data_IF_071200006183
#
_entry.id   IF_071200006183
#
_cell.length_a   1.000
_cell.length_b   1.000
_cell.length_c   1.000
_cell.angle_alpha   90.00
_cell.angle_beta   90.00
_cell.angle_gamma   90.00
#
_symmetry.space_group_name_H-M   'P 1'
#
loop_
_entity.id
_entity.type
_entity.pdbx_description
1 polymer ?
#
# COMPACT_ATOMS: atom_id res chain seq x y z
N UNK A 1 -29.17 30.69 26.23
CA UNK A 1 -30.50 31.53 26.24
C UNK A 1 -30.89 31.48 27.47
N UNK A 2 -31.38 32.77 27.80
CA UNK A 2 -32.13 33.23 29.10
C UNK A 2 -34.00 32.87 29.65
N UNK A 3 -34.09 32.19 29.53
CA UNK A 3 -36.05 32.74 29.61
C UNK A 3 -35.98 32.88 31.07
N UNK A 4 -36.82 34.15 30.72
CA UNK A 4 -37.50 34.86 31.61
C UNK A 4 -38.63 34.36 31.77
N UNK A 5 -38.60 34.63 33.20
CA UNK A 5 -39.33 34.30 34.52
C UNK A 5 -40.93 35.07 34.33
N UNK A 6 -42.21 34.86 33.90
CA UNK A 6 -43.19 35.50 33.69
C UNK A 6 -43.92 35.23 35.40
N UNK A 7 -44.29 36.47 36.00
CA UNK A 7 -44.80 36.27 37.77
C UNK A 7 -46.38 36.46 36.90
N UNK A 8 -46.84 35.19 37.87
CA UNK A 8 -48.29 35.06 37.62
C UNK A 8 -48.98 36.08 38.58
N UNK A 9 -50.22 36.27 37.97
CA UNK A 9 -51.07 37.51 38.89
C UNK A 9 -51.60 37.12 40.22
N UNK A 10 -51.55 37.45 40.88
CA UNK A 10 -52.77 37.32 42.60
C UNK A 10 -54.19 36.69 42.30
N UNK A 11 -54.68 35.71 42.88
CA UNK A 11 -55.86 35.29 42.91
C UNK A 11 -56.64 36.05 43.33
N UNK A 12 -57.65 36.39 43.20
CA UNK A 12 -59.10 37.06 43.41
C UNK A 12 -60.13 36.06 44.45
N UNK A 13 -59.90 36.21 45.83
CA UNK A 13 -60.44 35.14 46.96
C UNK A 13 -61.70 35.84 46.78
N UNK A 14 -62.27 36.72 46.11
CA UNK A 14 -63.49 36.69 45.78
C UNK A 14 -64.92 35.35 45.61
N UNK A 15 -64.19 34.65 44.58
CA UNK A 15 -64.68 33.38 44.01
C UNK A 15 -65.14 32.20 44.79
N UNK A 16 -64.16 32.05 46.02
CA UNK A 16 -64.74 31.11 47.11
C UNK A 16 -65.81 30.69 47.94
N UNK A 17 -66.47 32.06 47.92
CA UNK A 17 -67.47 31.93 49.35
C UNK A 17 -68.80 31.62 48.82
N UNK A 18 -69.09 32.02 47.44
CA UNK A 18 -70.66 31.86 46.57
C UNK A 18 -71.16 29.75 45.98
N UNK A 19 -69.57 29.33 45.89
CA UNK A 19 -69.57 28.29 44.89
C UNK A 19 -69.59 27.44 45.99
N UNK A 20 -69.13 27.46 47.52
CA UNK A 20 -69.89 26.36 48.70
C UNK A 20 -70.64 26.29 49.14
N UNK A 21 -71.92 27.02 48.78
CA UNK A 21 -73.39 27.07 49.63
C UNK A 21 -74.18 26.41 48.92
N UNK A 22 -74.15 25.81 47.47
CA UNK A 22 -75.09 25.34 46.94
C UNK A 22 -74.75 23.40 46.80
N UNK A 23 -73.42 22.85 47.58
CA UNK A 23 -73.86 21.51 47.68
C UNK A 23 -74.30 20.97 48.69
N UNK A 24 -75.48 20.76 48.43
CA UNK A 24 -76.64 20.40 48.41
C UNK A 24 -76.55 18.78 49.52
N UNK A 25 -77.33 18.52 50.55
CA UNK A 25 -77.53 17.40 50.92
C UNK A 25 -76.88 15.90 50.59
N UNK A 26 -76.32 15.49 51.23
CA UNK A 26 -75.42 14.37 51.17
C UNK A 26 -76.42 13.16 51.50
N UNK A 27 -77.35 12.80 50.55
CA UNK A 27 -77.61 11.65 49.79
C UNK A 27 -76.89 10.27 50.39
N UNK A 28 -77.42 9.59 51.40
CA UNK A 28 -76.83 8.61 52.19
C UNK A 28 -77.04 7.75 51.11
N UNK A 29 -75.88 6.88 50.42
CA UNK A 29 -75.85 6.24 49.20
C UNK A 29 -75.08 4.79 50.43
N UNK A 30 -77.04 4.05 50.33
CA UNK A 30 -76.47 2.75 51.41
C UNK A 30 -75.81 1.88 50.90
N UNK A 31 -74.75 1.07 51.45
CA UNK A 31 -74.09 -0.02 51.59
C UNK A 31 -73.53 -0.91 50.44
N UNK A 32 -73.73 -0.34 49.11
CA UNK A 32 -73.59 -1.21 48.19
C UNK A 32 -71.62 -0.08 47.40
N UNK A 33 -70.76 0.11 48.30
CA UNK A 33 -70.10 1.01 48.31
C UNK A 33 -69.05 0.82 48.45
N UNK A 34 -68.52 -0.37 47.87
CA UNK A 34 -67.23 -0.89 47.47
C UNK A 34 -66.90 -1.18 46.09
N UNK A 35 -67.58 -1.62 45.17
CA UNK A 35 -67.35 -2.71 43.94
C UNK A 35 -66.64 -1.74 42.67
N UNK A 36 -67.38 -0.58 42.76
CA UNK A 36 -66.68 0.59 41.64
C UNK A 36 -65.10 0.66 42.45
N UNK A 37 -64.92 1.08 43.41
CA UNK A 37 -63.29 1.10 44.38
C UNK A 37 -62.30 0.07 43.44
N UNK A 38 -62.62 -1.39 43.88
CA UNK A 38 -62.15 -2.04 43.30
C UNK A 38 -61.64 -2.51 41.84
N UNK A 39 -63.47 -1.85 40.86
CA UNK A 39 -62.67 -2.11 39.84
C UNK A 39 -61.95 -0.90 39.03
N UNK A 40 -61.93 0.13 39.55
CA UNK A 40 -61.11 1.17 39.74
C UNK A 40 -59.52 1.16 40.04
N UNK A 41 -59.36 0.63 41.42
CA UNK A 41 -57.73 -0.03 41.76
C UNK A 41 -57.26 -1.31 40.33
N UNK A 42 -58.12 -2.18 39.62
CA UNK A 42 -58.01 -2.95 39.01
C UNK A 42 -57.40 -2.33 37.47
N UNK A 43 -58.21 -1.43 36.65
CA UNK A 43 -57.62 -0.44 36.15
C UNK A 43 -56.71 -0.09 35.97
N UNK A 44 -56.61 0.98 37.18
CA UNK A 44 -55.19 1.65 37.60
C UNK A 44 -53.82 0.86 37.69
N UNK A 45 -54.41 -0.09 38.24
CA UNK A 45 -53.11 -1.32 38.57
C UNK A 45 -52.67 -1.50 36.83
N UNK A 46 -53.42 -2.13 36.44
CA UNK A 46 -53.21 -2.49 34.98
C UNK A 46 -52.73 -1.71 33.83
N UNK A 47 -53.29 -0.44 34.57
CA UNK A 47 -52.69 0.37 33.14
C UNK A 47 -50.96 0.98 33.69
N UNK A 48 -50.70 1.23 34.97
CA UNK A 48 -49.46 0.96 35.44
C UNK A 48 -48.26 -0.27 35.01
N UNK A 49 -48.76 -1.40 35.10
CA UNK A 49 -48.22 -2.41 34.35
C UNK A 49 -47.74 -2.11 33.31
N UNK A 50 -48.88 -1.76 32.22
CA UNK A 50 -48.49 -1.51 30.67
C UNK A 50 -47.52 -0.49 30.71
N UNK A 51 -47.51 1.03 31.53
CA UNK A 51 -46.40 2.04 31.68
C UNK A 51 -45.72 0.97 31.61
N UNK A 52 -44.76 0.36 32.92
CA UNK A 52 -43.98 -0.14 33.24
C UNK A 52 -43.33 -1.03 32.03
N UNK A 53 -44.00 -1.57 31.45
CA UNK A 53 -44.03 -2.78 30.61
C UNK A 53 -43.29 -1.73 29.31
N UNK A 54 -43.89 -0.59 28.92
CA UNK A 54 -43.81 0.44 27.67
C UNK A 54 -42.38 0.96 28.13
N UNK A 55 -42.35 1.73 29.14
CA UNK A 55 -40.41 2.18 29.77
C UNK A 55 -39.73 1.17 29.29
N UNK A 56 -39.56 0.12 29.88
CA UNK A 56 -39.02 -1.11 29.92
C UNK A 56 -38.44 -1.26 28.37
N UNK A 57 -39.48 -1.72 27.89
CA UNK A 57 -38.77 -1.74 26.13
C UNK A 57 -38.49 -0.82 25.62
N UNK A 58 -38.73 0.38 25.65
CA UNK A 58 -38.65 1.79 25.30
C UNK A 58 -36.86 1.79 25.90
N UNK A 59 -36.18 1.24 26.90
CA UNK A 59 -34.57 1.25 27.11
C UNK A 59 -34.12 0.20 26.73
N UNK A 60 -34.80 -1.04 26.61
CA UNK A 60 -34.32 -1.87 25.52
C UNK A 60 -33.53 -1.85 24.03
N UNK A 61 -34.64 -1.21 23.45
CA UNK A 61 -34.72 -1.17 22.10
C UNK A 61 -33.62 0.32 21.71
N UNK A 62 -34.09 1.03 22.62
CA UNK A 62 -32.47 2.18 22.84
C UNK A 62 -31.13 1.88 22.96
N UNK A 63 -31.48 0.67 23.99
CA UNK A 63 -29.80 0.30 23.88
C UNK A 63 -29.44 -0.63 22.81
N UNK A 64 -30.10 -1.37 22.59
CA UNK A 64 -30.17 -2.21 20.73
C UNK A 64 -30.00 -1.17 19.78
N UNK A 65 -30.71 -0.11 19.33
CA UNK A 65 -29.80 0.91 18.57
C UNK A 65 -28.91 1.40 18.70
N UNK A 66 -28.34 1.78 19.52
CA UNK A 66 -26.99 2.34 19.93
C UNK A 66 -25.74 0.83 19.71
N UNK A 67 -26.03 -0.11 20.14
CA UNK A 67 -25.14 -1.26 19.75
C UNK A 67 -24.71 -1.24 18.55
N UNK A 68 -25.99 -0.87 17.72
CA UNK A 68 -26.10 -1.38 15.91
C UNK A 68 -25.08 0.19 15.55
N UNK A 69 -25.47 1.05 16.09
CA UNK A 69 -24.64 2.28 15.34
C UNK A 69 -22.87 2.47 16.39
N UNK A 70 -22.88 1.90 17.36
CA UNK A 70 -21.24 1.47 17.64
C UNK A 70 -20.87 0.30 16.50
N UNK A 71 -21.29 -1.01 16.37
CA UNK A 71 -21.17 -1.77 15.79
C UNK A 71 -20.57 -1.17 13.94
N UNK A 72 -21.43 -0.85 13.72
CA UNK A 72 -21.50 0.02 12.12
C UNK A 72 -20.60 0.65 12.22
N UNK A 73 -20.39 1.90 12.90
CA UNK A 73 -18.96 2.49 13.16
C UNK A 73 -17.80 2.12 12.97
N UNK A 74 -17.31 1.36 13.85
CA UNK A 74 -16.14 -0.14 14.10
C UNK A 74 -15.90 -0.30 13.02
N UNK A 75 -17.09 -0.99 12.35
CA UNK A 75 -16.91 -1.54 10.70
C UNK A 75 -16.83 -0.91 9.78
N UNK A 76 -17.18 0.48 9.83
CA UNK A 76 -16.64 1.13 8.64
C UNK A 76 -15.18 2.03 9.34
N UNK A 77 -14.76 2.03 10.19
CA UNK A 77 -13.62 2.87 11.27
C UNK A 77 -12.22 1.50 10.32
N UNK A 78 -12.87 0.49 10.49
CA UNK A 78 -11.69 -0.77 10.10
C UNK A 78 -11.84 -1.16 8.99
N UNK A 79 -12.88 -0.69 7.69
CA UNK A 79 -12.80 -0.83 6.56
C UNK A 79 -12.07 0.44 5.74
N UNK A 80 -12.50 1.66 6.49
CA UNK A 80 -11.27 2.56 5.92
C UNK A 80 -10.13 2.93 6.21
N UNK A 81 -9.30 1.82 7.41
CA UNK A 81 -8.02 1.15 7.55
C UNK A 81 -8.06 0.30 6.23
N UNK A 82 -8.38 -0.30 5.97
CA UNK A 82 -8.33 -1.65 5.02
C UNK A 82 -8.20 -1.24 4.04
N UNK A 83 -8.94 0.12 3.67
CA UNK A 83 -8.43 1.04 1.83
C UNK A 83 -7.29 1.82 2.17
N UNK A 84 -6.97 2.29 3.47
CA UNK A 84 -5.40 3.14 3.62
C UNK A 84 -4.52 2.09 3.23
N UNK A 85 -4.24 0.96 4.06
CA UNK A 85 -3.25 -0.06 3.44
C UNK A 85 -3.17 -0.63 1.81
N UNK A 86 -4.61 -0.99 1.03
CA UNK A 86 -4.67 -1.03 -0.28
C UNK A 86 -4.36 -0.18 -1.07
N UNK A 87 -4.35 1.26 -0.80
CA UNK A 87 -3.72 2.48 -1.50
C UNK A 87 -2.16 2.44 -1.48
N UNK A 88 -1.82 2.30 0.32
CA UNK A 88 -0.15 2.23 -0.09
C UNK A 88 0.03 0.82 -0.66
N UNK A 89 -0.53 -0.25 -0.48
CA UNK A 89 0.34 -1.45 -2.03
C UNK A 89 0.00 -0.71 -3.11
N UNK A 90 -0.87 0.17 -3.76
CA UNK A 90 -1.28 0.50 -4.48
C UNK A 90 0.05 1.54 -5.29
N UNK A 91 0.22 2.61 -4.36
CA UNK A 91 1.70 2.89 -4.55
C UNK A 91 2.82 2.16 -4.20
N UNK A 92 2.84 1.37 -3.88
CA UNK A 92 4.24 0.93 -3.72
C UNK A 92 4.30 -0.06 -5.37
N UNK A 93 2.99 -0.72 -5.89
CA UNK A 93 2.89 -1.20 -7.41
C UNK A 93 2.91 -0.05 -8.32
N UNK A 94 2.62 0.87 -7.95
CA UNK A 94 3.11 2.09 -8.95
C UNK A 94 4.40 2.28 -9.24
N UNK A 95 4.81 2.33 -7.89
CA UNK A 95 6.88 2.63 -7.99
C UNK A 95 7.36 1.66 -8.51
N UNK A 96 7.13 0.09 -8.19
CA UNK A 96 7.75 -0.92 -9.19
C UNK A 96 7.31 -0.78 -10.42
N UNK A 97 6.59 -0.27 -10.74
CA UNK A 97 6.12 -0.29 -12.14
C UNK A 97 7.03 0.98 -12.98
N UNK A 98 7.55 1.76 -12.49
CA UNK A 98 8.18 3.17 -12.91
C UNK A 98 9.64 2.27 -13.20
N UNK A 99 9.93 1.73 -11.99
CA UNK A 99 11.14 1.15 -11.78
C UNK A 99 11.50 0.02 -12.96
N UNK A 100 10.20 -0.50 -12.81
CA UNK A 100 10.35 -1.39 -13.97
C UNK A 100 10.73 -0.74 -15.58
N UNK A 101 10.00 0.53 -15.98
CA UNK A 101 9.82 1.12 -17.17
C UNK A 101 11.37 1.98 -17.28
N UNK A 102 11.78 2.77 -16.05
CA UNK A 102 13.27 2.85 -16.30
C UNK A 102 14.00 1.86 -17.00
N UNK A 103 13.95 0.97 -15.89
CA UNK A 103 14.91 -0.49 -16.49
C UNK A 103 14.99 -0.58 -17.67
N UNK A 104 13.45 -1.21 -18.46
CA UNK A 104 13.40 -1.55 -19.44
C UNK A 104 13.74 0.03 -20.79
N UNK A 105 13.56 1.21 -19.90
CA UNK A 105 14.34 2.27 -21.26
C UNK A 105 15.44 2.20 -21.17
N UNK A 106 16.32 2.20 -20.09
CA UNK A 106 17.57 2.13 -20.19
C UNK A 106 17.88 0.74 -20.93
N UNK A 107 17.58 -0.32 -20.41
CA UNK A 107 18.08 -1.21 -20.81
C UNK A 107 18.41 -1.05 -22.67
N UNK A 108 16.80 -1.08 -23.00
CA UNK A 108 16.21 -0.63 -24.99
C UNK A 108 16.60 0.38 -25.23
N UNK A 109 16.00 1.33 -24.46
CA UNK A 109 16.51 2.47 -25.55
C UNK A 109 17.57 3.30 -25.36
N UNK A 110 18.03 3.18 -24.06
CA UNK A 110 19.35 4.11 -24.07
C UNK A 110 20.47 3.36 -24.84
N UNK A 111 20.55 1.85 -23.96
CA UNK A 111 21.64 0.60 -24.79
C UNK A 111 21.40 0.27 -25.84
N UNK A 112 20.31 0.00 -26.61
CA UNK A 112 20.32 -0.79 -27.71
C UNK A 112 20.04 0.64 -28.37
N UNK A 113 19.38 1.43 -28.71
CA UNK A 113 19.64 2.42 -29.79
C UNK A 113 21.09 2.86 -30.63
N UNK A 114 22.53 2.38 -29.15
CA UNK A 114 23.75 2.61 -29.40
C UNK A 114 23.93 1.20 -30.55
N UNK A 115 23.41 0.53 -30.43
CA UNK A 115 23.37 -0.81 -31.19
C UNK A 115 22.81 -1.30 -32.45
N UNK A 116 23.71 0.00 -33.22
CA UNK A 116 22.44 0.25 -34.85
C UNK A 116 22.16 -0.86 -35.43
N UNK A 117 23.00 -1.90 -35.32
CA UNK A 117 22.59 -3.27 -36.21
C UNK A 117 22.91 -4.67 -35.07
N UNK A 118 21.93 -4.24 -33.84
CA UNK A 118 22.38 -5.76 -33.29
C UNK A 118 20.45 -5.88 -32.67
N UNK A 119 20.26 -7.11 -33.05
CA UNK A 119 20.36 -7.93 -34.09
C UNK A 119 19.76 -7.53 -35.23
N UNK A 120 20.76 -8.03 -36.23
CA UNK A 120 20.38 -7.77 -37.89
C UNK A 120 19.56 -8.54 -38.42
N UNK A 121 18.87 -8.98 -37.88
CA UNK A 121 17.36 -9.55 -38.38
C UNK A 121 16.54 -9.19 -37.68
N UNK A 122 14.67 -9.08 -38.72
CA UNK A 122 13.55 -8.38 -38.14
C UNK A 122 13.28 -9.18 -37.36
N UNK A 123 13.58 -10.71 -37.20
CA UNK A 123 13.27 -12.10 -36.66
C UNK A 123 13.63 -12.10 -35.23
N UNK A 124 14.72 -11.21 -34.56
CA UNK A 124 14.78 -11.44 -33.23
C UNK A 124 14.44 -9.93 -32.66
N UNK A 125 13.80 -9.30 -33.20
CA UNK A 125 12.71 -7.94 -32.53
C UNK A 125 11.63 -8.09 -32.62
N UNK A 126 10.87 -9.51 -32.82
CA UNK A 126 9.66 -9.85 -32.70
C UNK A 126 8.86 -10.89 -31.77
N UNK A 127 9.81 -11.52 -30.65
CA UNK A 127 9.99 -12.61 -30.18
C UNK A 127 9.43 -12.02 -28.92
N UNK A 128 8.16 -12.91 -28.29
CA UNK A 128 8.45 -12.43 -26.48
C UNK A 128 9.72 -12.31 -25.70
N UNK A 129 10.01 -11.86 -24.82
CA UNK A 129 11.28 -12.38 -24.28
C UNK A 129 11.78 -13.34 -23.68
N UNK A 130 11.08 -14.20 -23.66
CA UNK A 130 11.35 -15.46 -23.58
C UNK A 130 12.25 -16.27 -24.77
N UNK A 131 12.22 -15.71 -25.68
CA UNK A 131 12.49 -16.42 -27.33
C UNK A 131 14.15 -16.10 -27.82
N UNK A 132 14.96 -15.32 -26.09
CA UNK A 132 16.34 -15.45 -26.50
C UNK A 132 16.87 -17.12 -26.46
N UNK A 133 17.51 -17.10 -28.08
CA UNK A 133 18.47 -18.27 -27.89
C UNK A 133 18.75 -18.98 -27.01
N UNK A 134 19.28 -20.02 -26.41
CA UNK A 134 19.85 -20.50 -25.84
C UNK A 134 21.29 -20.39 -26.26
N UNK A 135 22.04 -19.57 -25.35
CA UNK A 135 23.24 -19.58 -25.81
C UNK A 135 23.96 -17.62 -25.89
N UNK A 136 22.48 -16.99 -25.50
CA UNK A 136 22.60 -15.28 -25.67
C UNK A 136 22.81 -14.94 -23.97
N UNK A 137 24.08 -15.13 -23.87
CA UNK A 137 24.64 -14.75 -22.23
C UNK A 137 24.65 -13.32 -22.14
N UNK A 138 23.11 -12.76 -21.72
CA UNK A 138 23.10 -11.53 -21.09
C UNK A 138 22.79 -10.60 -22.40
N UNK A 139 21.51 -9.69 -21.77
CA UNK A 139 21.52 -8.39 -22.89
C UNK A 139 22.37 -7.49 -23.16
N UNK A 140 23.18 -7.84 -24.47
CA UNK A 140 24.56 -6.98 -24.44
C UNK A 140 23.99 -5.26 -24.55
N UNK A 141 24.27 -4.67 -23.20
CA UNK A 141 23.92 -3.19 -23.26
C UNK A 141 25.52 -3.08 -23.80
N UNK A 142 25.07 -2.08 -24.57
CA UNK A 142 26.15 -1.20 -25.70
C UNK A 142 26.15 -0.54 -25.73
N UNK A 143 27.52 0.52 -24.86
CA UNK A 143 27.20 1.91 -24.86
C UNK A 143 28.13 2.36 -26.62
N UNK A 144 27.14 3.38 -27.10
CA UNK A 144 28.03 4.63 -27.58
C UNK A 144 29.20 4.99 -26.58
N UNK A 145 30.21 4.96 -27.59
CA UNK A 145 31.36 5.62 -26.64
C UNK A 145 31.43 6.97 -26.57
N UNK A 146 30.09 7.88 -27.10
CA UNK A 146 29.88 9.57 -27.11
C UNK A 146 29.86 9.74 -25.74
N UNK A 147 30.61 10.48 -25.04
CA UNK A 147 30.32 11.31 -24.19
C UNK A 147 30.40 10.45 -22.71
N UNK A 148 30.87 9.27 -23.11
CA UNK A 148 31.46 8.54 -21.83
C UNK A 148 32.94 8.68 -22.30
N UNK A 149 33.55 9.35 -20.86
CA UNK A 149 35.46 9.13 -20.79
C UNK A 149 35.18 7.88 -20.18
N UNK A 150 36.39 7.36 -20.44
CA UNK A 150 37.14 5.85 -20.17
C UNK A 150 37.80 5.89 -18.61
N UNK A 151 37.60 5.14 -18.09
CA UNK A 151 38.56 5.10 -16.89
C UNK A 151 39.71 5.43 -16.73
N UNK A 152 40.54 5.49 -18.22
CA UNK A 152 41.70 6.25 -18.70
C UNK A 152 42.27 7.41 -19.22
N UNK A 153 40.75 8.22 -19.51
CA UNK A 153 40.80 9.45 -19.54
C UNK A 153 40.32 9.45 -21.47
N UNK A 154 40.05 8.53 -21.96
CA UNK A 154 40.11 8.38 -23.33
C UNK A 154 38.35 9.03 -23.80
N UNK A 155 38.55 9.94 -24.47
CA UNK A 155 37.26 10.38 -25.40
C UNK A 155 37.22 9.68 -26.69
N UNK A 156 36.11 9.07 -26.79
CA UNK A 156 36.12 8.43 -28.46
C UNK A 156 34.87 9.34 -29.29
N UNK A 157 34.93 9.24 -30.72
CA UNK A 157 34.77 9.84 -31.70
C UNK A 157 32.95 10.00 -31.27
N UNK A 158 32.22 10.63 -32.38
CA UNK A 158 30.08 10.88 -31.87
C UNK A 158 30.00 9.67 -32.73
N UNK A 159 30.41 9.00 -33.04
CA UNK A 159 30.09 7.58 -34.29
C UNK A 159 30.55 6.42 -33.54
N UNK A 160 31.33 6.10 -32.64
CA UNK A 160 31.97 5.01 -32.18
C UNK A 160 31.16 4.08 -31.21
N UNK A 161 30.93 3.12 -32.16
CA UNK A 161 30.01 2.35 -31.49
C UNK A 161 31.29 0.55 -30.73
N UNK A 162 31.22 0.63 -29.96
CA UNK A 162 32.22 -0.28 -28.84
C UNK A 162 31.85 -2.08 -29.37
N UNK A 163 30.15 -1.95 -29.48
CA UNK A 163 29.43 -3.27 -29.96
C UNK A 163 29.81 -3.83 -30.87
N UNK A 164 29.47 -3.15 -32.29
CA UNK A 164 29.24 -3.25 -33.21
C UNK A 164 30.72 -3.99 -33.82
N UNK A 165 31.93 -3.60 -32.99
CA UNK A 165 33.18 -3.38 -33.45
C UNK A 165 33.86 -5.11 -32.41
N UNK A 166 32.90 -5.66 -31.48
CA UNK A 166 33.36 -6.77 -30.79
C UNK A 166 32.61 -7.95 -31.06
N UNK A 167 31.96 -8.24 -31.94
CA UNK A 167 31.38 -8.92 -32.28
C UNK A 167 31.56 -9.79 -33.46
N UNK A 168 32.52 -10.82 -33.34
CA UNK A 168 33.61 -11.47 -34.68
C UNK A 168 32.89 -12.21 -35.78
N UNK A 169 31.26 -11.76 -35.45
CA UNK A 169 30.57 -13.01 -36.30
C UNK A 169 29.29 -12.29 -37.10
N UNK A 170 28.96 -10.67 -36.50
CA UNK A 170 28.04 -9.99 -37.00
C UNK A 170 28.76 -8.79 -37.39
N UNK A 171 29.88 -8.24 -37.29
CA UNK A 171 30.20 -6.77 -38.07
C UNK A 171 31.50 -6.19 -36.78
N UNK A 172 32.20 -7.70 -35.94
CA UNK A 172 33.44 -7.30 -35.42
C UNK A 172 34.43 -6.92 -36.20
N UNK A 173 35.20 -5.76 -35.94
CA UNK A 173 36.74 -5.17 -37.06
C UNK A 173 37.18 -6.86 -37.31
N UNK A 174 37.23 -7.30 -38.65
CA UNK A 174 37.64 -8.44 -39.21
C UNK A 174 38.67 -8.54 -38.61
N UNK A 175 39.56 -9.57 -38.19
CA UNK A 175 40.08 -9.93 -37.35
C UNK A 175 41.52 -9.63 -38.69
N UNK A 176 42.03 -8.21 -37.62
CA UNK A 176 43.19 -7.40 -38.80
C UNK A 176 44.34 -8.50 -39.54
N UNK A 177 44.05 -9.31 -40.38
CA UNK A 177 45.04 -10.30 -40.95
C UNK A 177 45.97 -9.80 -41.31
N UNK A 178 47.43 -9.66 -40.46
CA UNK A 178 48.53 -9.23 -41.19
C UNK A 178 48.92 -10.65 -42.06
N UNK A 179 49.49 -10.11 -43.57
CA UNK A 179 49.35 -10.49 -44.47
C UNK A 179 51.07 -11.36 -44.00
N UNK A 180 51.30 -12.47 -44.66
CA UNK A 180 52.70 -12.94 -44.23
C UNK A 180 53.83 -12.39 -45.09
N UNK A 181 54.83 -11.68 -44.68
CA UNK A 181 55.66 -11.20 -45.06
C UNK A 181 56.73 -12.10 -45.98
N UNK A 182 55.80 -11.98 -47.49
CA UNK A 182 57.10 -12.88 -48.04
C UNK A 182 58.29 -12.54 -48.92
N UNK A 183 58.74 -11.35 -48.21
CA UNK A 183 59.82 -10.99 -48.55
C UNK A 183 59.99 -10.40 -47.08
N UNK A 184 61.22 -10.80 -46.02
CA UNK A 184 61.50 -10.29 -44.65
C UNK A 184 62.92 -9.51 -45.03
N UNK A 185 63.62 -9.44 -45.86
CA UNK A 185 64.69 -8.71 -46.21
C UNK A 185 64.51 -7.33 -46.81
N UNK A 186 62.75 -6.99 -47.09
CA UNK A 186 62.29 -5.69 -47.64
C UNK A 186 62.35 -5.13 -46.65
N UNK A 187 62.87 -3.58 -46.08
CA UNK A 187 62.60 -3.04 -44.77
C UNK A 187 61.33 -2.08 -44.63
N UNK A 188 60.83 -1.70 -46.33
CA UNK A 188 59.03 -1.52 -45.84
C UNK A 188 57.97 -2.79 -45.84
N UNK A 189 58.22 -3.77 -46.34
CA UNK A 189 57.61 -4.94 -46.09
C UNK A 189 57.09 -5.17 -44.40
N UNK A 190 58.56 -5.10 -43.53
CA UNK A 190 58.71 -5.30 -42.60
C UNK A 190 58.10 -3.74 -41.72
N UNK A 191 58.28 -2.93 -41.83
CA UNK A 191 57.58 -1.66 -40.93
C UNK A 191 55.92 -1.77 -41.17
N UNK A 192 55.38 -2.32 -42.36
CA UNK A 192 53.99 -2.36 -42.74
C UNK A 192 53.53 -3.40 -41.76
N UNK A 193 54.20 -4.74 -41.71
CA UNK A 193 53.56 -5.56 -40.90
C UNK A 193 53.99 -5.58 -39.35
N UNK A 194 54.91 -4.26 -38.68
CA UNK A 194 54.84 -3.89 -37.35
C UNK A 194 53.91 -3.04 -37.55
N UNK A 195 53.66 -2.19 -38.00
CA UNK A 195 52.46 -1.22 -38.23
C UNK A 195 51.02 -1.73 -37.57
N UNK A 196 50.72 -2.64 -38.51
CA UNK A 196 49.39 -3.79 -38.53
C UNK A 196 49.28 -4.29 -37.25
N UNK A 197 50.86 -4.78 -37.00
CA UNK A 197 50.81 -5.60 -35.84
C UNK A 197 50.33 -5.10 -34.60
N UNK A 198 51.16 -3.97 -34.38
CA UNK A 198 50.47 -2.56 -33.40
C UNK A 198 49.07 -2.12 -33.15
N UNK A 199 48.52 -1.83 -34.86
CA UNK A 199 47.09 -1.14 -35.18
C UNK A 199 45.91 -2.72 -34.42
N UNK A 200 46.32 -4.45 -34.67
CA UNK A 200 45.58 -5.04 -34.03
C UNK A 200 45.81 -5.22 -32.43
N UNK A 201 47.00 -4.87 -31.92
CA UNK A 201 46.94 -4.82 -30.52
C UNK A 201 46.21 -3.37 -29.61
N UNK A 202 46.14 -2.25 -30.29
CA UNK A 202 44.98 -1.20 -30.30
C UNK A 202 43.66 -1.88 -29.93
N UNK A 203 43.20 -2.31 -31.18
CA UNK A 203 41.96 -2.82 -31.19
C UNK A 203 41.62 -3.71 -30.25
N UNK A 204 42.72 -4.87 -30.02
CA UNK A 204 42.53 -6.33 -29.20
C UNK A 204 41.98 -5.30 -27.84
N UNK A 205 43.28 -4.08 -27.31
CA UNK A 205 43.48 -3.59 -25.99
C UNK A 205 41.45 -2.56 -25.85
N UNK A 206 40.74 -2.05 -27.29
CA UNK A 206 39.71 -1.49 -26.83
C UNK A 206 38.62 -2.13 -27.22
N UNK A 207 38.65 -3.97 -27.12
CA UNK A 207 37.65 -4.34 -27.38
C UNK A 207 37.67 -5.15 -25.92
N UNK A 208 38.68 -5.39 -25.45
CA UNK A 208 38.93 -5.94 -23.99
C UNK A 208 38.19 -4.60 -22.83
N UNK A 209 38.71 -3.50 -23.20
CA UNK A 209 38.49 -2.38 -22.13
C UNK A 209 36.68 -1.79 -22.86
N UNK A 210 35.47 -2.23 -23.90
CA UNK A 210 35.06 -2.07 -23.43
C UNK A 210 33.97 -3.41 -23.24
N UNK A 211 34.24 -4.41 -23.08
CA UNK A 211 33.81 -5.30 -22.53
C UNK A 211 33.71 -5.49 -20.94
N UNK A 212 34.72 -4.48 -20.50
CA UNK A 212 35.12 -4.94 -18.87
C UNK A 212 33.90 -3.03 -18.50
N UNK A 213 33.89 -2.17 -19.66
CA UNK A 213 32.85 -1.52 -19.18
C UNK A 213 31.18 -1.46 -18.96
N UNK A 214 31.18 -2.66 -20.78
CA UNK A 214 29.91 -3.06 -20.14
C UNK A 214 29.39 -4.23 -19.81
N UNK A 215 30.18 -5.00 -18.51
CA UNK A 215 29.65 -6.01 -17.42
C UNK A 215 30.29 -5.07 -16.26
N UNK A 216 30.85 -3.40 -16.59
CA UNK A 216 30.28 -3.22 -15.42
C UNK A 216 29.29 -1.91 -15.01
N UNK A 217 28.63 -1.78 -16.30
CA UNK A 217 27.56 -1.28 -16.38
C UNK A 217 26.34 -2.47 -16.44
N UNK A 218 26.07 -3.53 -16.66
CA UNK A 218 25.32 -4.70 -16.67
C UNK A 218 25.40 -4.73 -14.91
N UNK A 219 26.31 -4.69 -14.46
CA UNK A 219 26.65 -5.04 -12.95
C UNK A 219 26.00 -3.64 -12.15
N UNK A 220 26.02 -2.60 -12.67
CA UNK A 220 25.36 -1.63 -12.02
C UNK A 220 24.19 -1.18 -12.19
N UNK A 221 23.47 -1.64 -13.24
CA UNK A 221 22.25 -2.07 -13.36
C UNK A 221 21.12 -3.14 -12.76
N UNK A 222 22.07 -4.49 -12.79
CA UNK A 222 21.76 -5.13 -11.08
C UNK A 222 21.92 -5.13 -9.88
N UNK A 223 22.77 -4.18 -9.70
CA UNK A 223 23.05 -3.64 -8.38
C UNK A 223 21.74 -2.33 -8.00
N UNK A 224 21.43 -2.21 -9.05
CA UNK A 224 19.95 -1.05 -9.03
C UNK A 224 19.05 -1.64 -8.65
N UNK A 225 18.68 -2.44 -9.98
CA UNK A 225 16.98 -3.04 -10.10
C UNK A 225 17.08 -4.58 -9.68
N UNK A 226 18.28 -5.25 -9.62
CA UNK A 226 18.00 -7.23 -9.31
C UNK A 226 17.33 -7.13 -7.69
N UNK A 227 16.92 -8.46 -7.30
CA UNK A 227 17.11 -8.46 -6.08
C UNK A 227 17.76 -9.02 -5.14
N UNK A 228 18.33 -8.62 -3.98
CA UNK A 228 19.29 -8.68 -3.41
C UNK A 228 19.49 -10.64 -2.99
N UNK A 229 21.15 -10.99 -3.12
CA UNK A 229 21.12 -12.00 -2.88
C UNK A 229 20.92 -13.46 -4.53
N UNK A 230 20.52 -12.88 -5.24
CA UNK A 230 20.62 -13.76 -6.59
C UNK A 230 21.66 -14.00 -6.89
N UNK A 231 22.04 -14.41 -6.83
CA UNK A 231 23.46 -15.08 -7.53
C UNK A 231 22.99 -16.01 -8.95
N UNK A 232 23.46 -15.07 -10.26
CA UNK A 232 23.90 -15.26 -11.12
C UNK A 232 25.18 -15.30 -11.55
N UNK A 233 25.91 -16.23 -11.10
CA UNK A 233 27.25 -16.82 -11.99
C UNK A 233 28.23 -16.32 -10.68
N UNK A 234 27.93 -16.21 -9.93
CA UNK A 234 29.14 -15.94 -8.31
C UNK A 234 29.28 -14.78 -7.92
N UNK A 235 28.13 -13.68 -8.26
CA UNK A 235 28.18 -12.36 -7.87
C UNK A 235 27.12 -12.01 -6.97
N UNK A 236 27.55 -11.75 -5.64
CA UNK A 236 26.66 -11.15 -5.11
C UNK A 236 25.97 -9.25 -5.54
N UNK A 237 24.52 -9.52 -6.05
CA UNK A 237 23.92 -8.21 -6.45
C UNK A 237 23.66 -7.40 -4.98
N UNK A 238 23.32 -6.13 -4.86
CA UNK A 238 22.64 -5.25 -3.84
C UNK A 238 21.12 -5.01 -3.87
N UNK A 239 20.72 -5.19 -5.21
CA UNK A 239 19.44 -4.73 -5.58
C UNK A 239 18.94 -3.74 -4.62
N UNK A 240 19.35 -2.27 -4.79
CA UNK A 240 18.63 -0.99 -4.17
C UNK A 240 16.85 -0.86 -4.15
N UNK A 241 16.94 -0.93 -5.10
CA UNK A 241 15.58 -0.61 -5.20
C UNK A 241 14.59 -1.79 -5.22
N UNK A 242 14.81 -2.99 -5.11
CA UNK A 242 13.73 -4.30 -5.15
C UNK A 242 13.63 -4.03 -3.74
N UNK A 243 15.49 -4.28 -2.84
CA UNK A 243 14.51 -4.28 -1.12
C UNK A 243 14.42 -2.93 -0.63
N UNK A 244 13.99 -1.41 -1.48
CA UNK A 244 13.38 -0.69 -1.14
C UNK A 244 11.98 -1.25 -0.79
N UNK A 245 11.52 -1.56 -2.23
CA UNK A 245 9.67 -2.08 -2.40
C UNK A 245 9.35 -3.16 -1.20
N UNK A 246 10.43 -4.57 -1.32
CA UNK A 246 10.52 -5.32 -0.83
C UNK A 246 10.31 -4.44 1.26
N UNK A 247 11.06 -4.15 1.56
CA UNK A 247 11.01 -3.44 2.46
C UNK A 247 10.03 -2.74 3.21
N UNK A 248 9.15 -1.84 2.57
CA UNK A 248 8.30 -1.35 2.11
C UNK A 248 6.90 -2.42 2.31
N UNK A 249 6.72 -3.64 1.25
CA UNK A 249 6.02 -4.74 1.57
C UNK A 249 5.77 -5.54 2.75
N UNK A 250 7.05 -6.00 3.14
CA UNK A 250 6.95 -6.73 4.51
C UNK A 250 6.40 -5.88 5.49
N UNK A 251 6.56 -4.41 5.96
CA UNK A 251 5.91 -3.61 6.67
C UNK A 251 4.99 -3.00 6.54
N UNK A 252 4.19 -3.46 5.94
CA UNK A 252 2.55 -3.43 5.52
C UNK A 252 2.06 -4.64 5.98
N UNK A 253 2.90 -5.75 5.67
CA UNK A 253 2.65 -6.74 5.96
C UNK A 253 2.45 -7.12 7.36
N UNK A 254 3.70 -6.77 7.92
CA UNK A 254 4.01 -6.90 9.59
C UNK A 254 3.11 -5.85 10.43
N UNK A 255 2.07 -4.89 9.53
CA UNK A 255 1.59 -3.95 10.31
C UNK A 255 -0.18 -4.76 10.49
N UNK A 256 -0.47 -5.09 9.39
CA UNK A 256 -1.47 -6.09 9.16
C UNK A 256 -1.26 -7.36 9.89
N UNK A 257 -0.34 -7.99 10.02
CA UNK A 257 0.24 -9.28 11.17
C UNK A 257 0.09 -8.86 12.49
N UNK A 258 0.57 -7.84 13.06
CA UNK A 258 0.43 -7.37 14.36
C UNK A 258 -1.20 -6.68 14.82
N UNK A 259 -2.03 -6.41 13.91
CA UNK A 259 -3.55 -6.19 14.10
C UNK A 259 -4.19 -7.50 14.27
N UNK A 260 -4.13 -8.40 13.68
CA UNK A 260 -4.24 -9.64 13.65
C UNK A 260 -4.23 -10.42 15.03
N UNK A 261 -2.99 -10.05 15.48
CA UNK A 261 -2.52 -11.07 16.55
C UNK A 261 -2.74 -10.31 18.16
N UNK A 262 -2.91 -9.07 18.34
CA UNK A 262 -2.98 -8.61 19.51
C UNK A 262 -4.23 -8.51 19.70
N UNK A 263 -4.77 -8.27 21.09
CA UNK A 263 -5.96 -7.90 21.96
C UNK A 263 -6.73 -6.62 21.81
N UNK A 264 -8.06 -6.95 20.98
CA UNK A 264 -8.69 -5.74 20.52
C UNK A 264 -8.31 -5.02 22.06
N UNK A 265 -8.48 -5.29 23.04
CA UNK A 265 -8.77 -4.44 24.54
C UNK A 265 -7.66 -3.80 24.73
N UNK A 266 -6.51 -4.02 24.54
CA UNK A 266 -4.64 -3.33 24.73
C UNK A 266 -4.22 -3.12 23.64
N UNK A 267 -4.38 -3.49 22.45
CA UNK A 267 -3.82 -3.09 21.30
C UNK A 267 -3.24 -1.79 21.12
N UNK A 268 -2.29 -1.38 20.45
CA UNK A 268 -1.39 -0.05 20.63
C UNK A 268 -1.78 0.37 18.63
N UNK A 269 -2.03 -1.00 17.81
CA UNK A 269 -2.26 -0.53 17.01
C UNK A 269 -2.85 0.12 16.19
N UNK A 270 -3.29 1.18 15.24
CA UNK A 270 -3.81 2.25 14.83
C UNK A 270 -4.99 2.16 14.72
N UNK A 271 -5.25 0.49 14.17
CA UNK A 271 -6.48 -0.04 12.82
C UNK A 271 -7.46 -0.54 14.37
N UNK A 272 -6.64 -1.33 15.45
CA UNK A 272 -7.72 -1.24 16.30
C UNK A 272 -8.45 -0.27 17.21
N UNK A 273 -7.09 0.72 17.63
CA UNK A 273 -7.32 1.74 18.59
C UNK A 273 -8.36 3.09 17.93
N UNK A 274 -8.59 2.88 16.46
CA UNK A 274 -9.38 3.67 16.18
C UNK A 274 -10.95 3.51 15.71
N UNK A 275 -11.03 2.00 15.17
CA UNK A 275 -12.05 1.25 16.04
C UNK A 275 -12.51 1.21 17.22
N UNK A 276 -11.77 0.70 18.21
CA UNK A 276 -12.10 1.52 20.04
C UNK A 276 -13.03 2.56 19.98
N UNK A 277 -12.06 3.54 19.71
CA UNK A 277 -12.33 4.75 19.70
C UNK A 277 -13.71 5.59 18.96
N UNK A 278 -13.71 4.48 18.03
CA UNK A 278 -15.03 5.01 17.64
C UNK A 278 -16.18 4.29 18.13
N UNK A 279 -16.44 3.08 18.32
CA UNK A 279 -16.88 2.37 19.16
C UNK A 279 -17.21 3.16 20.74
N UNK A 280 -16.42 3.53 21.67
CA UNK A 280 -16.10 3.49 22.42
C UNK A 280 -17.20 4.95 22.82
N UNK A 281 -16.28 6.19 21.70
CA UNK A 281 -17.29 7.34 21.19
C UNK A 281 -19.17 7.35 20.94
N UNK A 282 -19.40 6.34 20.17
CA UNK A 282 -20.73 5.90 20.28
C UNK A 282 -21.18 5.99 21.65
N UNK A 283 -20.59 4.66 21.86
CA UNK A 283 -21.39 4.37 23.63
C UNK A 283 -21.36 5.28 24.63
N UNK A 284 -20.36 6.13 24.52
CA UNK A 284 -20.47 7.01 25.75
C UNK A 284 -21.48 7.92 25.65
N UNK A 285 -21.70 8.18 24.45
CA UNK A 285 -22.89 9.28 23.96
C UNK A 285 -24.56 8.42 24.06
N UNK A 286 -24.20 7.11 24.27
CA UNK A 286 -25.49 6.28 24.59
C UNK A 286 -25.60 6.32 26.09
N UNK A 287 -24.73 6.86 26.90
CA UNK A 287 -24.17 6.16 28.23
C UNK A 287 -24.50 8.00 29.40
N UNK A 288 -25.19 8.80 28.22
CA UNK A 288 -24.97 10.03 29.60
C UNK A 288 -25.68 9.79 30.64
N UNK A 289 -26.48 9.06 31.27
CA UNK A 289 -27.34 8.23 32.09
C UNK A 289 -26.42 7.37 33.26
N UNK A 290 -25.09 7.09 33.07
CA UNK A 290 -24.10 6.48 33.69
C UNK A 290 -24.47 4.81 33.80
N UNK A 291 -25.86 4.30 33.30
CA UNK A 291 -26.30 3.18 33.93
C UNK A 291 -26.01 2.06 33.02
N UNK A 292 -25.13 2.31 32.04
CA UNK A 292 -24.80 1.19 31.11
C UNK A 292 -23.38 0.63 31.21
N UNK A 293 -23.23 -0.37 32.10
CA UNK A 293 -22.33 -0.92 32.43
C UNK A 293 -21.81 -2.00 30.92
N UNK A 294 -21.03 -1.72 30.59
CA UNK A 294 -20.90 -2.78 29.38
C UNK A 294 -19.79 -3.80 29.61
N UNK A 295 -19.74 -5.00 30.19
CA UNK A 295 -19.29 -5.90 30.28
C UNK A 295 -19.04 -6.42 28.92
N UNK A 296 -17.71 -6.41 28.24
CA UNK A 296 -17.41 -7.25 27.53
C UNK A 296 -16.95 -8.75 27.60
N UNK A 297 -17.75 -9.35 27.22
CA UNK A 297 -17.37 -10.79 27.58
C UNK A 297 -16.69 -11.13 26.76
N UNK A 298 -15.06 -11.61 27.83
CA UNK A 298 -14.19 -11.96 27.27
C UNK A 298 -14.71 -13.29 26.59
N UNK A 299 -13.94 -13.44 25.04
CA UNK A 299 -14.22 -14.82 24.60
C UNK A 299 -13.86 -16.17 25.12
N UNK A 300 -14.60 -17.00 26.20
CA UNK A 300 -14.32 -18.19 26.59
C UNK A 300 -13.08 -18.78 25.80
N UNK A 301 -12.17 -19.26 26.88
CA UNK A 301 -11.01 -20.17 26.35
C UNK A 301 -11.71 -20.91 25.79
N UNK A 302 -11.68 -21.87 24.83
CA UNK A 302 -11.72 -23.07 24.35
C UNK A 302 -10.62 -23.93 24.38
N UNK A 303 -10.87 -24.46 26.15
CA UNK A 303 -9.83 -25.21 26.26
C UNK A 303 -9.72 -26.52 25.20
N UNK A 304 -8.36 -26.53 25.19
CA UNK A 304 -7.68 -27.16 24.22
C UNK A 304 -8.47 -28.97 24.11
#
# INVERSE_FOLDING_TARGET
MKISSQSEPPLDPAFDAAYNAEMGSRKSIGNCRGQVAVLFALVFTFMFVLFAFVVDFGHLIHNKMNLQIAADSAAYAGAAWQARALNQMGLINYRMRQDYKELVMRAQITHARHNKNFPSSSNDLNGPIERLPSGFNAPSVCLQAHGFETVRGRRYAKDTNLCYNADPTGGGLPPIVVPPVLATFDPFSAAIAAQIKEIQRQADIECEQGRDDNERMVQHLLDIFAKPGTDLGGFRYRGDRARFHESQMTAVEDFINQAAQENPMSSTNPILAAARESATRNLTDSNLNGEFKMELLAPKESGP
#
